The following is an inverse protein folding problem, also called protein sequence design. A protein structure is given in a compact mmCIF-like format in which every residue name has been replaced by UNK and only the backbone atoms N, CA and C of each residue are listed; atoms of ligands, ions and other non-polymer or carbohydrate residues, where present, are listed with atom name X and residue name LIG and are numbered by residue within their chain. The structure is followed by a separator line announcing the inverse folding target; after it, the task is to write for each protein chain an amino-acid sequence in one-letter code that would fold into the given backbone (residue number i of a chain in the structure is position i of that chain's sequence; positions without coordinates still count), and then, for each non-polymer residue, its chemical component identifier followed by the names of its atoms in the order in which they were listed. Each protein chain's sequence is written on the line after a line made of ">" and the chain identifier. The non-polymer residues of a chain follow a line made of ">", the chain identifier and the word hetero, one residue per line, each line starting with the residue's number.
data_IF_773653010856
#
_entry.id   IF_773653010856
#
_cell.length_a   1.000
_cell.length_b   1.000
_cell.length_c   1.000
_cell.angle_alpha   90.00
_cell.angle_beta   90.00
_cell.angle_gamma   90.00
#
_symmetry.space_group_name_H-M   'P 1'
#
loop_
_entity.id
_entity.type
_entity.pdbx_description
1 polymer ?
#
# COMPACT_ATOMS: atom_id res chain seq x y z
N UNK A 1 3.62 -9.39 -27.71
CA UNK A 1 2.75 -9.23 -26.27
C UNK A 1 3.48 -9.63 -25.35
N UNK A 2 3.71 -8.71 -24.71
CA UNK A 2 2.89 -7.36 -23.76
C UNK A 2 3.31 -6.29 -23.88
N UNK A 3 2.94 -5.44 -24.32
CA UNK A 3 3.71 -3.49 -24.09
C UNK A 3 2.58 -3.30 -22.77
N UNK A 4 3.40 -3.88 -21.85
CA UNK A 4 2.22 -2.99 -20.18
C UNK A 4 2.49 -1.53 -20.37
N UNK A 5 1.60 -1.15 -20.21
CA UNK A 5 0.88 0.80 -20.26
C UNK A 5 1.83 1.00 -21.23
N UNK A 6 1.46 1.69 -22.12
CA UNK A 6 1.96 2.57 -23.00
C UNK A 6 1.59 3.89 -22.29
N UNK A 7 2.64 4.52 -21.28
CA UNK A 7 2.22 6.04 -20.78
C UNK A 7 1.72 6.80 -22.01
N UNK A 8 0.78 7.44 -22.50
CA UNK A 8 0.53 8.39 -23.30
C UNK A 8 1.66 9.55 -23.54
N UNK A 9 2.63 9.98 -24.72
CA UNK A 9 3.66 10.70 -24.88
C UNK A 9 2.35 12.47 -24.71
N UNK A 10 3.72 13.27 -24.45
CA UNK A 10 2.63 14.30 -24.33
C UNK A 10 1.86 14.88 -25.49
N UNK A 11 2.79 14.30 -26.50
CA UNK A 11 1.96 14.69 -27.63
C UNK A 11 0.94 14.09 -27.85
N UNK A 12 0.73 12.67 -27.42
CA UNK A 12 -0.89 11.99 -27.17
C UNK A 12 -1.64 12.55 -26.74
N UNK A 13 -1.15 12.73 -25.28
CA UNK A 13 -1.93 13.77 -24.73
C UNK A 13 -3.01 14.79 -25.05
N UNK A 14 -1.77 15.52 -25.65
CA UNK A 14 -2.40 17.38 -26.38
C UNK A 14 -3.66 16.83 -27.13
N UNK A 15 -3.38 15.40 -28.30
CA UNK A 15 -4.34 15.63 -29.18
C UNK A 15 -5.52 14.45 -28.05
N UNK A 16 -5.63 14.39 -27.26
CA UNK A 16 -6.75 13.43 -26.89
C UNK A 16 -7.64 14.65 -25.76
N UNK A 17 -6.38 15.64 -25.16
CA UNK A 17 -7.52 16.55 -24.48
C UNK A 17 -8.02 17.52 -25.25
N UNK A 18 -7.74 17.83 -26.70
CA UNK A 18 -8.56 18.43 -27.48
C UNK A 18 -9.53 18.07 -27.98
N UNK A 19 -9.68 15.78 -28.45
CA UNK A 19 -10.42 15.35 -28.84
C UNK A 19 -11.94 15.61 -27.36
N UNK A 20 -11.10 15.32 -26.50
CA UNK A 20 -12.21 15.99 -25.41
C UNK A 20 -12.73 16.86 -25.20
N UNK A 21 -12.04 18.39 -25.17
CA UNK A 21 -12.60 19.45 -25.78
C UNK A 21 -13.42 19.56 -26.74
N UNK A 22 -13.89 18.96 -27.83
CA UNK A 22 -14.39 18.81 -28.97
C UNK A 22 -16.21 17.92 -28.72
N UNK A 23 -15.63 16.47 -27.76
CA UNK A 23 -16.90 16.19 -27.68
C UNK A 23 -17.92 16.65 -26.43
N UNK A 24 -17.01 17.47 -25.44
CA UNK A 24 -17.90 17.54 -24.22
C UNK A 24 -17.16 18.26 -23.38
N UNK A 25 -17.41 19.85 -23.77
CA UNK A 25 -16.74 21.53 -23.16
C UNK A 25 -16.86 21.36 -21.93
N UNK A 26 -18.16 20.31 -21.16
CA UNK A 26 -18.53 21.15 -19.62
C UNK A 26 -17.46 19.91 -19.16
N UNK A 27 -16.80 18.58 -19.76
CA UNK A 27 -15.87 17.89 -18.92
C UNK A 27 -14.51 18.07 -19.40
N UNK A 28 -14.08 18.74 -20.20
CA UNK A 28 -12.75 19.10 -20.30
C UNK A 28 -12.62 20.93 -19.12
N UNK A 29 -13.57 21.15 -19.27
CA UNK A 29 -13.41 22.74 -18.39
C UNK A 29 -12.57 21.88 -16.97
N UNK A 30 -13.83 20.99 -16.49
CA UNK A 30 -13.60 20.32 -14.86
C UNK A 30 -12.26 19.97 -15.39
N UNK A 31 -11.84 18.93 -16.05
CA UNK A 31 -10.46 18.40 -15.97
C UNK A 31 -9.27 19.18 -16.06
N UNK A 32 -9.50 20.53 -16.85
CA UNK A 32 -8.79 21.39 -16.65
C UNK A 32 -8.56 22.33 -15.69
N UNK A 33 -9.82 22.08 -14.87
CA UNK A 33 -9.92 23.53 -13.67
C UNK A 33 -8.85 22.60 -12.24
N UNK A 34 -9.56 21.25 -12.56
CA UNK A 34 -9.34 20.20 -11.68
C UNK A 34 -7.39 20.72 -11.42
N UNK A 35 -6.97 20.47 -12.34
CA UNK A 35 -5.29 20.94 -12.86
C UNK A 35 -5.40 19.56 -13.54
N UNK A 36 -4.30 19.41 -14.57
CA UNK A 36 -3.80 18.19 -15.19
C UNK A 36 -2.44 17.18 -14.28
N UNK A 37 -2.15 18.25 -13.46
CA UNK A 37 -1.29 17.59 -12.37
C UNK A 37 -2.07 16.70 -11.45
N UNK A 38 -2.93 16.86 -11.53
CA UNK A 38 -3.91 15.79 -10.15
C UNK A 38 -4.17 14.16 -11.00
N UNK A 39 -4.24 14.20 -12.58
CA UNK A 39 -4.99 12.95 -13.16
C UNK A 39 -3.77 13.12 -14.25
N UNK A 40 -3.16 13.70 -14.86
CA UNK A 40 -2.35 13.53 -15.83
C UNK A 40 -0.67 13.26 -15.44
N UNK A 41 -0.55 12.25 -15.47
CA UNK A 41 0.69 11.44 -15.34
C UNK A 41 2.13 11.91 -16.38
N UNK A 42 1.39 12.50 -17.23
CA UNK A 42 2.49 13.88 -18.06
C UNK A 42 3.06 15.42 -17.57
N UNK A 43 1.59 15.43 -16.90
CA UNK A 43 2.29 16.87 -16.59
C UNK A 43 2.24 16.69 -15.05
N UNK A 44 2.43 15.95 -14.55
CA UNK A 44 2.64 16.13 -12.89
C UNK A 44 4.07 16.38 -13.04
N UNK A 45 4.03 17.42 -12.09
CA UNK A 45 5.79 17.54 -11.44
C UNK A 45 6.43 17.16 -10.69
N UNK A 46 6.15 16.27 -9.91
CA UNK A 46 6.65 15.59 -8.96
C UNK A 46 6.90 13.75 -10.20
N UNK A 47 8.20 14.07 -10.65
CA UNK A 47 9.12 13.74 -10.63
C UNK A 47 8.84 12.16 -10.90
N UNK A 48 9.08 11.66 -12.40
CA UNK A 48 9.20 10.52 -12.97
C UNK A 48 10.19 9.74 -12.65
N UNK A 49 11.21 10.92 -12.30
CA UNK A 49 13.27 10.17 -12.13
C UNK A 49 13.09 10.84 -10.60
N UNK A 50 12.65 10.10 -9.31
CA UNK A 50 13.57 10.10 -8.38
C UNK A 50 14.46 8.57 -9.22
N UNK A 51 15.31 8.67 -10.22
CA UNK A 51 16.58 7.54 -10.42
C UNK A 51 16.94 6.98 -9.38
N UNK A 52 15.86 6.36 -8.20
CA UNK A 52 15.96 5.34 -7.59
C UNK A 52 16.04 4.34 -8.22
N UNK A 53 17.84 4.32 -8.07
CA UNK A 53 18.44 2.63 -9.24
C UNK A 53 17.88 2.02 -8.01
N UNK A 54 17.18 1.06 -9.10
CA UNK A 54 16.48 -0.17 -8.14
C UNK A 54 17.78 -1.05 -7.02
N UNK A 55 18.82 -1.31 -7.76
CA UNK A 55 20.13 -1.56 -6.78
C UNK A 55 20.03 -0.97 -5.67
N UNK A 56 20.60 0.56 -5.91
CA UNK A 56 20.89 1.27 -4.54
C UNK A 56 19.48 1.55 -3.86
N UNK A 57 18.48 1.19 -3.82
CA UNK A 57 17.20 0.89 -3.30
C UNK A 57 17.13 -0.63 -2.43
N UNK A 58 17.85 -1.59 -3.17
CA UNK A 58 17.19 -2.83 -2.13
C UNK A 58 18.98 -3.54 -1.77
N UNK A 59 20.02 -3.10 -2.57
CA UNK A 59 21.18 -3.47 -1.77
C UNK A 59 21.45 -4.01 -0.81
N UNK A 60 20.94 -2.96 0.19
CA UNK A 60 21.01 -3.05 1.48
C UNK A 60 20.33 -4.40 2.36
N UNK A 61 19.52 -4.46 1.39
CA UNK A 61 18.72 -5.66 1.84
C UNK A 61 19.76 -7.27 1.50
N UNK A 62 20.08 -6.91 0.67
CA UNK A 62 20.60 -8.33 0.36
C UNK A 62 22.26 -8.61 1.34
N UNK A 63 22.79 -7.08 1.93
CA UNK A 63 24.13 -7.40 3.10
C UNK A 63 23.87 -8.85 4.00
N UNK A 64 24.80 -9.46 4.07
CA UNK A 64 24.92 -9.92 4.93
C UNK A 64 24.71 -10.36 6.47
N UNK A 65 25.06 -9.10 6.73
CA UNK A 65 24.55 -8.38 7.88
C UNK A 65 22.87 -8.26 8.25
N UNK A 66 22.33 -7.91 7.44
CA UNK A 66 20.89 -7.74 7.56
C UNK A 66 20.44 -9.25 6.85
N UNK A 67 21.20 -9.92 6.32
CA UNK A 67 20.49 -11.35 6.14
C UNK A 67 20.39 -12.07 7.54
N UNK A 68 21.54 -11.98 8.15
CA UNK A 68 21.67 -12.68 9.34
C UNK A 68 21.28 -12.07 10.54
N UNK A 69 20.62 -11.15 10.82
CA UNK A 69 19.95 -10.15 11.63
C UNK A 69 18.16 -10.64 11.21
N UNK A 70 17.71 -10.60 9.77
CA UNK A 70 16.68 -11.18 9.80
C UNK A 70 16.48 -12.44 9.99
N UNK A 71 17.30 -12.95 10.18
CA UNK A 71 17.30 -14.69 9.80
C UNK A 71 17.68 -15.13 11.20
N UNK A 72 18.08 -14.49 11.93
CA UNK A 72 18.94 -14.51 13.49
C UNK A 72 18.02 -15.40 14.55
N UNK A 73 16.47 -14.98 14.43
CA UNK A 73 15.43 -15.94 15.34
C UNK A 73 15.07 -16.65 14.63
N UNK A 74 15.38 -17.04 13.25
CA UNK A 74 14.81 -18.10 12.26
C UNK A 74 16.06 -19.41 12.17
N UNK A 75 17.22 -19.49 12.27
CA UNK A 75 18.45 -20.00 12.06
C UNK A 75 18.73 -20.48 13.14
N UNK A 76 18.59 -19.56 14.79
CA UNK A 76 18.60 -20.37 15.92
C UNK A 76 17.60 -20.76 16.20
N UNK A 77 17.30 -22.25 16.09
CA UNK A 77 16.45 -22.79 16.87
C UNK A 77 16.15 -22.52 18.23
N UNK A 78 14.74 -22.31 18.62
CA UNK A 78 14.57 -22.04 19.93
C UNK A 78 14.74 -23.73 20.40
N UNK A 79 15.41 -24.15 21.18
CA UNK A 79 15.80 -25.47 21.85
C UNK A 79 14.55 -26.03 22.26
N UNK A 80 14.67 -27.42 22.41
CA UNK A 80 13.24 -28.38 23.00
C UNK A 80 12.97 -27.59 23.98
N UNK A 81 11.50 -27.24 24.54
CA UNK A 81 11.14 -26.65 25.76
C UNK A 81 11.78 -27.36 26.93
N UNK A 82 11.76 -29.00 26.86
CA UNK A 82 12.77 -29.59 27.93
C UNK A 82 14.16 -29.61 28.29
N UNK A 83 14.51 -28.45 27.21
CA UNK A 83 16.36 -28.00 27.45
C UNK A 83 16.03 -26.52 28.29
N UNK A 84 14.76 -26.10 28.52
CA UNK A 84 14.88 -24.44 28.81
C UNK A 84 15.04 -24.58 30.52
N UNK A 85 16.16 -24.12 30.98
CA UNK A 85 16.29 -23.84 32.44
C UNK A 85 15.17 -22.62 32.63
N UNK A 86 13.96 -22.73 33.17
CA UNK A 86 13.30 -21.66 33.86
C UNK A 86 13.59 -21.24 35.12
N UNK A 87 14.14 -20.17 35.26
CA UNK A 87 14.43 -19.71 36.79
C UNK A 87 12.99 -19.57 38.05
N UNK A 88 13.54 -19.55 39.34
CA UNK A 88 12.40 -19.74 39.89
C UNK A 88 11.62 -18.45 40.24
N UNK A 89 12.33 -17.38 39.84
CA UNK A 89 11.17 -15.78 39.93
C UNK A 89 10.27 -15.74 38.24
N UNK A 90 10.97 -16.44 37.51
CA UNK A 90 9.76 -16.69 36.10
C UNK A 90 8.81 -17.97 36.31
N UNK A 91 8.88 -19.01 36.94
CA UNK A 91 8.21 -20.24 37.11
C UNK A 91 6.62 -19.90 38.24
N UNK A 92 7.71 -19.56 39.21
CA UNK A 92 6.86 -18.58 40.07
C UNK A 92 5.54 -17.63 39.80
N UNK A 93 5.49 -17.01 37.90
CA UNK A 93 4.73 -15.60 38.06
C UNK A 93 3.71 -16.51 37.49
N UNK A 94 3.09 -16.41 38.08
CA UNK A 94 1.31 -16.30 37.68
C UNK A 94 0.69 -15.53 36.67
N UNK A 95 0.84 -16.03 34.92
CA UNK A 95 0.33 -15.24 33.90
C UNK A 95 -1.13 -15.49 34.35
N UNK A 96 -1.97 -14.43 34.80
CA UNK A 96 -3.50 -14.42 34.48
C UNK A 96 -3.93 -13.99 32.82
N UNK A 97 -4.86 -14.75 32.67
CA UNK A 97 -5.88 -13.92 31.43
C UNK A 97 -5.62 -12.38 31.43
N UNK A 98 -5.76 -11.44 30.03
CA UNK A 98 -6.13 -10.37 30.21
C UNK A 98 -7.29 -9.83 30.60
N UNK A 99 -7.66 -9.36 31.67
CA UNK A 99 -9.14 -9.19 32.01
C UNK A 99 -10.46 -8.24 31.09
N UNK A 100 -9.30 -7.58 30.36
CA UNK A 100 -9.69 -6.36 29.21
C UNK A 100 -10.34 -7.35 27.67
N UNK A 101 -12.09 -7.43 27.72
CA UNK A 101 -12.42 -7.72 26.38
C UNK A 101 -11.57 -6.51 25.60
N UNK A 102 -11.25 -6.79 24.61
CA UNK A 102 -11.33 -6.09 23.09
C UNK A 102 -12.05 -5.08 23.01
N UNK A 103 -11.96 -3.92 23.03
CA UNK A 103 -13.12 -2.50 22.76
C UNK A 103 -14.22 -3.54 20.96
N UNK A 104 -14.99 -3.41 21.46
CA UNK A 104 -16.08 -3.52 20.09
C UNK A 104 -15.20 -2.15 19.04
N UNK A 105 -15.56 -2.64 17.74
CA UNK A 105 -14.74 -1.70 16.74
C UNK A 105 -15.46 -0.86 16.44
N UNK A 106 -14.86 0.55 15.91
CA UNK A 106 -16.10 1.56 15.29
C UNK A 106 -17.40 1.10 15.08
N UNK A 107 -18.54 1.55 16.09
CA UNK A 107 -19.73 1.26 15.20
C UNK A 107 -19.52 2.03 13.73
N UNK A 108 -20.00 0.87 12.71
CA UNK A 108 -20.41 1.39 11.34
C UNK A 108 -21.35 1.93 11.20
N UNK A 109 -20.98 3.72 11.13
CA UNK A 109 -22.03 4.49 10.64
C UNK A 109 -22.86 4.32 9.73
N UNK A 110 -24.16 3.67 9.95
CA UNK A 110 -24.33 3.48 8.36
C UNK A 110 -24.35 2.00 7.84
N UNK A 111 -25.13 1.52 7.66
CA UNK A 111 -25.29 0.20 6.61
C UNK A 111 -24.94 0.63 5.40
N UNK A 112 -24.35 0.42 4.62
CA UNK A 112 -24.01 0.49 2.98
C UNK A 112 -25.10 -0.36 2.45
N UNK A 113 -26.02 -0.26 1.92
CA UNK A 113 -27.15 -0.76 1.59
C UNK A 113 -26.56 -1.41 0.28
N UNK A 114 -26.63 -3.04 -0.16
CA UNK A 114 -26.10 -3.32 -0.97
C UNK A 114 -27.21 -3.54 -2.50
N UNK A 115 -26.45 -3.14 -3.41
CA UNK A 115 -27.02 -3.34 -5.25
C UNK A 115 -28.02 -4.16 -5.21
N UNK A 116 -28.04 -5.18 -4.13
CA UNK A 116 -29.17 -6.37 -4.46
C UNK A 116 -30.68 -5.33 -3.56
N UNK A 117 -30.47 -4.82 -2.68
CA UNK A 117 -31.35 -4.28 -2.18
C UNK A 117 -32.29 -3.14 -2.68
N UNK A 118 -31.71 -1.85 -3.86
CA UNK A 118 -32.01 -1.39 -4.21
C UNK A 118 -33.41 -1.94 -5.15
N UNK A 119 -34.60 -1.75 -4.89
CA UNK A 119 -35.78 -1.94 -5.60
C UNK A 119 -36.11 -0.39 -5.96
N UNK A 120 -35.47 -0.60 -7.71
CA UNK A 120 -36.48 0.12 -8.43
C UNK A 120 -38.03 0.90 -8.57
N UNK A 121 -38.15 1.77 -8.02
CA UNK A 121 -39.55 2.57 -8.30
C UNK A 121 -39.48 3.26 -9.26
#
# INVERSE_FOLDING_TARGET
>A
MDSAARSYSEIQYDRHIEELRKLHKGAYDYAIDVGPHKWSRVRCPQRREQNLDFTSLCADYYKRETLIDAYSVLIMPVGHPSSWVVPSDIASRVVLNPKTKRQSGRPMEGRHVSSSERTTT
#
